data_IF_019844177025
#
_entry.id   IF_019844177025
#
_cell.length_a   1.000
_cell.length_b   1.000
_cell.length_c   1.000
_cell.angle_alpha   90.00
_cell.angle_beta   90.00
_cell.angle_gamma   90.00
#
_symmetry.space_group_name_H-M   'P 1'
#
loop_
_entity.id
_entity.type
_entity.pdbx_description
1 polymer ?
#
# COMPACT_ATOMS: atom_id res chain seq x y z
N UNK A 1 -13.59 -32.43 3.03
CA UNK A 1 -12.10 -31.42 2.64
C UNK A 1 -11.70 -30.31 1.74
N UNK A 2 -12.21 -29.15 2.38
CA UNK A 2 -12.16 -28.23 1.88
C UNK A 2 -10.51 -27.87 0.85
N UNK A 3 -10.52 -27.72 -0.39
CA UNK A 3 -8.80 -27.90 -0.97
C UNK A 3 -8.86 -26.07 -0.75
N UNK A 4 -7.72 -26.02 -0.33
CA UNK A 4 -7.01 -24.84 -0.17
C UNK A 4 -6.82 -24.71 -1.28
N UNK A 5 -6.65 -23.47 -1.95
CA UNK A 5 -6.50 -23.03 -2.98
C UNK A 5 -5.11 -22.08 -3.01
N UNK A 6 -4.20 -22.66 -3.29
CA UNK A 6 -2.86 -22.00 -3.22
C UNK A 6 -2.55 -21.06 -4.48
N UNK A 7 -1.62 -20.34 -4.99
CA UNK A 7 -1.05 -19.02 -5.36
C UNK A 7 0.35 -19.08 -5.54
N UNK A 8 0.85 -19.22 -6.95
CA UNK A 8 2.17 -19.22 -7.07
C UNK A 8 2.90 -17.37 -7.24
N UNK A 9 3.66 -16.86 -6.82
CA UNK A 9 4.25 -15.77 -6.93
C UNK A 9 5.07 -15.68 -7.95
N UNK A 10 5.23 -14.53 -8.85
CA UNK A 10 6.74 -14.79 -9.57
C UNK A 10 8.13 -15.21 -9.00
N UNK A 11 8.86 -15.99 -9.76
CA UNK A 11 10.16 -16.29 -9.47
C UNK A 11 10.27 -17.27 -8.38
N UNK A 12 9.75 -18.60 -8.08
CA UNK A 12 9.96 -19.68 -8.12
C UNK A 12 9.66 -19.89 -6.91
N UNK A 13 8.70 -19.07 -6.04
CA UNK A 13 8.32 -19.25 -4.67
C UNK A 13 7.53 -20.66 -4.34
N UNK A 14 7.73 -21.09 -3.57
CA UNK A 14 6.25 -22.47 -3.05
C UNK A 14 4.69 -21.85 -3.09
N UNK A 15 4.10 -22.91 -3.61
CA UNK A 15 2.25 -22.35 -3.66
C UNK A 15 2.14 -21.92 -2.53
N UNK A 16 1.98 -20.27 -2.31
CA UNK A 16 1.50 -20.09 -0.65
C UNK A 16 -0.53 -20.38 -0.95
N UNK A 17 -0.63 -20.54 0.72
CA UNK A 17 -2.41 -20.96 0.93
C UNK A 17 -2.70 -19.56 0.60
N UNK A 18 -3.82 -19.27 -0.01
CA UNK A 18 -4.81 -18.27 -0.06
C UNK A 18 -5.34 -17.93 1.69
N UNK A 19 -5.37 -17.19 1.71
CA UNK A 19 -6.01 -16.84 3.18
C UNK A 19 -7.75 -16.18 2.87
N UNK A 20 -7.67 -15.26 2.04
CA UNK A 20 -8.57 -14.31 1.77
C UNK A 20 -8.85 -14.43 0.08
N UNK A 21 -10.34 -14.35 -0.36
CA UNK A 21 -10.35 -13.97 -2.20
C UNK A 21 -11.63 -13.17 -1.76
N UNK A 22 -11.73 -12.00 -2.59
CA UNK A 22 -12.52 -10.99 -2.72
C UNK A 22 -12.54 -10.52 -4.22
N UNK A 23 -13.93 -9.96 -4.28
CA UNK A 23 -14.27 -9.67 -5.88
C UNK A 23 -14.89 -8.39 -5.90
N UNK A 24 -14.82 -7.53 -6.80
CA UNK A 24 -15.47 -6.55 -7.06
C UNK A 24 -15.48 -6.61 -8.23
N UNK A 25 -16.23 -5.09 -9.15
CA UNK A 25 -16.48 -4.75 -10.37
C UNK A 25 -15.16 -5.03 -11.39
N UNK A 26 -14.28 -4.42 -10.75
CA UNK A 26 -13.06 -4.31 -11.35
C UNK A 26 -11.25 -5.12 -10.71
N UNK A 27 -11.73 -5.63 -10.07
CA UNK A 27 -10.44 -6.88 -9.78
C UNK A 27 -10.93 -7.76 -8.71
N UNK A 28 -9.33 -8.96 -8.89
CA UNK A 28 -9.97 -9.63 -7.43
C UNK A 28 -8.66 -9.73 -6.95
N UNK A 29 -9.04 -9.70 -4.94
CA UNK A 29 -8.03 -9.19 -4.38
C UNK A 29 -8.11 -10.46 -3.99
N UNK A 30 -6.80 -10.88 -3.52
CA UNK A 30 -6.26 -12.67 -2.64
C UNK A 30 -5.28 -11.75 -1.58
N UNK A 31 -5.43 -12.10 -0.68
CA UNK A 31 -4.48 -12.63 0.47
C UNK A 31 -3.70 -13.57 0.93
N UNK A 32 -2.50 -14.05 0.47
CA UNK A 32 -1.68 -15.14 0.78
C UNK A 32 -0.86 -14.92 2.10
N UNK A 33 -0.23 -16.42 2.88
CA UNK A 33 0.55 -15.97 4.04
C UNK A 33 1.79 -15.83 4.08
N UNK A 34 2.45 -15.75 4.81
CA UNK A 34 4.29 -15.00 5.11
C UNK A 34 4.88 -14.97 3.82
N UNK A 35 4.77 -13.52 3.37
CA UNK A 35 6.48 -13.44 2.44
C UNK A 35 7.47 -13.56 3.11
N UNK A 36 8.67 -13.79 2.86
CA UNK A 36 9.52 -13.25 3.31
C UNK A 36 10.60 -12.29 1.94
N UNK A 37 9.23 -10.93 2.29
CA UNK A 37 9.38 -10.14 1.28
C UNK A 37 10.09 -8.74 2.02
N UNK A 38 11.23 -8.33 1.73
CA UNK A 38 11.96 -7.54 2.06
C UNK A 38 11.36 -5.89 1.58
N UNK A 39 10.36 -5.65 0.67
CA UNK A 39 10.04 -4.30 0.21
C UNK A 39 10.93 -4.89 -0.60
N UNK A 40 10.53 -3.43 -1.94
CA UNK A 40 10.97 -3.46 -3.35
C UNK A 40 12.30 -2.72 -3.29
N UNK A 41 12.86 -2.67 -2.16
CA UNK A 41 14.70 -2.37 -2.07
C UNK A 41 14.94 -1.82 -1.17
N UNK A 42 15.01 -2.75 0.30
CA UNK A 42 15.41 -2.50 1.13
C UNK A 42 17.16 -2.24 1.12
N UNK A 43 17.42 -0.98 1.81
CA UNK A 43 19.10 -0.79 2.20
C UNK A 43 19.53 -1.81 1.51
N UNK A 44 21.14 -2.10 1.24
CA UNK A 44 21.74 -2.93 1.86
C UNK A 44 22.42 -2.81 2.85
N UNK A 45 22.13 -1.57 3.94
CA UNK A 45 22.55 -1.57 4.62
C UNK A 45 21.87 -1.61 5.87
N UNK A 46 20.63 -2.07 5.67
CA UNK A 46 20.08 -2.84 6.80
C UNK A 46 20.23 -4.14 7.48
N UNK A 47 20.43 -4.36 8.70
CA UNK A 47 21.27 -5.41 9.39
C UNK A 47 19.91 -5.85 10.25
N UNK A 48 18.59 -5.27 10.28
CA UNK A 48 17.63 -5.70 10.93
C UNK A 48 17.28 -7.01 10.67
N UNK A 49 16.12 -7.12 11.39
CA UNK A 49 14.56 -8.61 10.80
C UNK A 49 13.77 -7.81 10.08
N UNK A 50 13.59 -8.62 9.01
CA UNK A 50 12.47 -8.17 8.17
C UNK A 50 11.41 -8.59 9.04
N UNK A 51 10.66 -7.48 8.28
CA UNK A 51 9.04 -7.20 8.73
C UNK A 51 8.19 -8.65 8.57
N UNK A 52 7.40 -9.04 9.32
CA UNK A 52 6.33 -9.76 9.25
C UNK A 52 5.42 -9.00 8.31
N UNK A 53 4.76 -9.97 6.65
CA UNK A 53 4.01 -9.32 5.96
C UNK A 53 3.30 -10.66 5.00
N UNK A 54 2.23 -10.13 4.82
CA UNK A 54 1.34 -10.84 3.73
C UNK A 54 1.40 -9.92 2.30
N UNK A 55 1.09 -11.06 1.42
CA UNK A 55 1.09 -10.69 0.20
C UNK A 55 -0.30 -10.10 -0.81
N UNK A 56 -0.89 -8.75 -0.55
CA UNK A 56 -2.25 -8.36 -1.06
C UNK A 56 -2.23 -8.52 -2.87
N UNK A 57 -2.65 -9.13 -3.02
CA UNK A 57 -2.50 -9.31 -4.93
C UNK A 57 -4.01 -8.64 -5.57
N UNK A 58 -3.42 -8.41 -6.00
CA UNK A 58 -4.80 -7.55 -6.78
C UNK A 58 -4.29 -8.21 -8.45
N UNK A 59 -5.80 -9.00 -9.17
CA UNK A 59 -5.32 -9.66 -10.02
C UNK A 59 -4.55 -10.70 -10.73
N UNK A 60 -3.76 -11.18 -9.07
CA UNK A 60 -2.39 -11.57 -9.55
C UNK A 60 -1.26 -11.45 -9.69
N UNK A 61 -1.14 -10.09 -10.23
CA UNK A 61 0.21 -9.31 -11.04
C UNK A 61 0.21 -8.18 -9.93
N UNK A 62 -0.31 -7.44 -9.68
CA UNK A 62 0.27 -6.47 -8.96
C UNK A 62 0.05 -6.62 -7.13
N UNK A 63 0.97 -6.34 -6.59
CA UNK A 63 1.02 -6.42 -5.08
C UNK A 63 1.28 -5.39 -4.83
N UNK A 64 0.81 -5.37 -3.05
CA UNK A 64 0.86 -4.29 -2.18
C UNK A 64 1.30 -5.25 -0.79
N UNK A 65 2.55 -4.85 -0.08
CA UNK A 65 2.81 -5.44 1.44
C UNK A 65 1.77 -5.14 2.74
N UNK A 66 1.20 -5.96 3.32
CA UNK A 66 0.29 -6.27 4.01
C UNK A 66 1.05 -6.23 5.57
N UNK A 67 1.53 -5.09 6.40
CA UNK A 67 2.83 -5.60 7.15
C UNK A 67 1.76 -5.70 8.28
N UNK A 68 2.92 -6.54 9.65
CA UNK A 68 1.77 -7.04 11.10
C UNK A 68 2.32 -5.75 11.76
N UNK A 69 1.45 -4.93 12.18
CA UNK A 69 2.13 -3.90 13.23
C UNK A 69 1.24 -4.01 14.34
N UNK A 70 1.87 -3.35 15.49
CA UNK A 70 1.28 -3.56 16.92
C UNK A 70 0.55 -2.30 17.24
N UNK A 71 0.48 -1.19 16.43
CA UNK A 71 -0.16 -0.26 16.88
C UNK A 71 0.85 0.69 17.57
N UNK A 72 2.44 0.82 17.22
CA UNK A 72 3.58 1.43 17.78
C UNK A 72 4.02 1.93 16.46
N UNK A 73 3.89 2.86 16.08
CA UNK A 73 5.04 3.77 14.87
C UNK A 73 6.30 3.23 14.80
N UNK A 74 6.85 3.13 16.17
CA UNK A 74 8.43 2.75 16.60
C UNK A 74 8.55 1.46 15.81
N UNK A 75 8.12 0.40 16.36
CA UNK A 75 8.13 -0.61 15.94
C UNK A 75 8.14 -1.17 14.34
N UNK A 76 7.61 -0.13 13.32
CA UNK A 76 7.48 0.25 12.46
C UNK A 76 8.69 0.66 11.59
N UNK A 77 9.41 1.29 12.11
CA UNK A 77 10.98 1.94 11.58
C UNK A 77 11.58 1.22 10.52
N UNK A 78 11.56 -0.43 10.57
CA UNK A 78 12.39 -0.80 9.22
C UNK A 78 11.20 -0.37 7.47
N UNK A 79 10.44 -0.27 7.87
CA UNK A 79 9.70 0.32 6.64
C UNK A 79 10.60 1.33 6.11
N UNK A 80 11.27 2.52 6.76
CA UNK A 80 11.77 3.42 6.15
C UNK A 80 13.40 3.09 5.61
N UNK A 81 14.03 1.77 5.64
CA UNK A 81 14.68 1.40 4.97
C UNK A 81 14.97 0.57 3.70
N UNK A 82 13.62 0.84 3.56
CA UNK A 82 13.13 0.58 1.69
C UNK A 82 12.80 1.84 0.63
N UNK A 83 13.35 1.96 -0.56
CA UNK A 83 13.77 3.08 -1.62
C UNK A 83 12.58 3.47 -1.49
N UNK A 84 11.21 3.20 -1.55
CA UNK A 84 10.11 3.90 -1.51
C UNK A 84 9.92 4.91 -0.30
N UNK A 85 10.52 4.76 0.93
CA UNK A 85 10.39 5.79 2.02
C UNK A 85 11.30 6.65 2.13
N UNK A 86 12.68 6.67 1.40
CA UNK A 86 13.43 7.93 0.59
C UNK A 86 12.57 8.87 0.95
N UNK A 87 11.80 9.57 0.58
CA UNK A 87 10.83 10.73 0.20
C UNK A 87 10.92 11.39 1.94
N UNK A 88 10.32 10.37 2.69
CA UNK A 88 10.67 10.74 4.31
C UNK A 88 11.60 11.09 5.20
N UNK A 89 13.26 10.30 4.80
CA UNK A 89 14.86 10.99 5.10
C UNK A 89 14.96 12.50 4.59
N UNK A 90 14.50 12.76 3.65
CA UNK A 90 15.07 14.45 3.07
C UNK A 90 13.36 15.27 3.52
N UNK A 91 12.77 14.87 4.43
CA UNK A 91 11.60 15.87 4.50
C UNK A 91 12.08 15.56 6.58
N UNK A 92 12.05 17.14 7.19
CA UNK A 92 11.77 17.34 8.24
C UNK A 92 10.51 16.65 8.76
N UNK A 93 10.75 15.71 10.00
CA UNK A 93 9.62 14.98 10.94
C UNK A 93 8.45 15.98 11.46
N UNK A 94 7.06 15.04 11.63
CA UNK A 94 5.91 16.38 11.35
C UNK A 94 5.46 16.65 10.15
N UNK A 95 4.13 17.44 10.29
CA UNK A 95 3.13 18.02 9.16
C UNK A 95 2.31 16.42 8.38
N UNK A 96 1.36 16.97 7.67
CA UNK A 96 0.49 16.40 6.61
C UNK A 96 1.20 15.72 5.70
N UNK A 97 1.05 14.34 5.65
CA UNK A 97 1.51 13.20 4.68
C UNK A 97 0.28 12.69 3.97
N UNK A 98 0.02 12.97 2.62
CA UNK A 98 -1.22 12.48 1.63
C UNK A 98 0.15 11.49 0.49
N UNK A 99 -1.00 10.33 1.21
CA UNK A 99 -0.13 8.29 0.10
C UNK A 99 -1.15 8.41 -0.45
N UNK A 100 -0.86 8.56 -1.53
CA UNK A 100 -1.48 7.93 -3.03
C UNK A 100 -1.45 6.52 -3.75
N UNK A 101 -2.55 5.53 -3.83
CA UNK A 101 -2.26 4.12 -4.07
C UNK A 101 -1.61 3.51 -2.45
N UNK A 102 -2.49 3.99 -1.14
CA UNK A 102 -2.29 3.28 -0.15
C UNK A 102 -2.12 2.04 0.39
N UNK A 103 -2.90 1.05 -0.94
CA UNK A 103 -3.21 0.01 -0.76
C UNK A 103 -3.06 -0.66 0.44
N UNK A 104 -2.51 -1.35 0.80
CA UNK A 104 -2.69 -2.34 2.62
C UNK A 104 -1.92 -1.43 3.54
N UNK A 105 -1.22 -0.21 3.37
CA UNK A 105 -0.91 0.30 4.29
C UNK A 105 0.69 1.00 4.55
N UNK A 106 1.55 0.08 3.35
CA UNK A 106 2.85 -0.03 4.01
C UNK A 106 3.16 1.63 4.20
N UNK A 107 3.22 2.21 3.16
CA UNK A 107 3.33 3.67 3.23
C UNK A 107 2.95 4.62 3.93
N UNK A 108 1.81 4.61 4.52
CA UNK A 108 0.75 4.70 5.51
C UNK A 108 1.85 4.66 6.69
N UNK A 109 2.43 3.15 7.04
CA UNK A 109 3.06 3.10 8.12
C UNK A 109 4.44 3.85 8.28
N UNK A 110 4.84 3.95 7.06
CA UNK A 110 6.24 4.89 6.88
C UNK A 110 6.24 6.27 7.17
N UNK A 111 5.28 6.96 6.61
CA UNK A 111 5.16 8.61 7.10
C UNK A 111 4.62 8.69 8.59
N UNK A 112 3.98 7.35 8.76
CA UNK A 112 3.74 7.66 10.81
C UNK A 112 5.12 7.23 11.20
N UNK A 113 5.79 6.11 11.33
CA UNK A 113 7.34 5.64 11.27
C UNK A 113 8.30 7.27 11.16
N UNK A 114 7.99 8.04 10.40
CA UNK A 114 8.72 9.04 10.22
C UNK A 114 8.37 10.14 11.20
N UNK A 115 7.22 10.15 11.88
CA UNK A 115 6.72 11.11 12.21
C UNK A 115 5.30 12.02 12.02
N UNK A 116 5.24 11.43 10.82
CA UNK A 116 3.90 12.56 10.43
C UNK A 116 3.15 12.42 11.41
N UNK A 117 3.01 13.59 11.43
CA UNK A 117 1.29 13.89 12.54
C UNK A 117 0.23 13.92 12.26
N UNK A 118 -0.20 13.61 10.58
CA UNK A 118 -1.44 13.35 10.21
C UNK A 118 -1.14 12.57 8.72
N UNK A 119 -1.89 11.25 8.65
CA UNK A 119 -1.72 10.65 6.99
C UNK A 119 -3.33 11.31 6.51
N UNK A 120 -3.02 11.31 5.52
CA UNK A 120 -4.91 10.96 4.43
C UNK A 120 -3.96 9.95 3.51
N UNK A 121 -5.23 8.83 3.85
CA UNK A 121 -4.38 7.25 2.63
C UNK A 121 -5.36 7.43 1.88
N UNK A 122 -5.19 7.52 0.00
CA UNK A 122 -6.00 7.39 -0.56
C UNK A 122 -5.79 6.23 -1.62
N UNK A 123 -6.98 5.37 -1.36
CA UNK A 123 -6.71 3.93 -1.92
C UNK A 123 -8.12 3.47 -3.04
N UNK A 124 -7.95 3.50 -3.95
CA UNK A 124 -9.03 3.14 -5.01
C UNK A 124 -10.07 1.71 -5.01
N UNK A 125 -9.20 0.74 -4.04
CA UNK A 125 -9.75 -0.04 -4.22
C UNK A 125 -10.32 -0.81 -2.81
N UNK A 126 -11.81 -0.45 -2.60
CA UNK A 126 -12.53 -0.95 -1.44
C UNK A 126 -12.37 -1.92 -0.87
N UNK A 127 -12.27 -3.00 -1.61
CA UNK A 127 -11.65 -4.13 -0.96
C UNK A 127 -10.46 -3.98 -0.49
N UNK A 128 -9.16 -3.66 -0.69
CA UNK A 128 -7.99 -3.63 0.41
C UNK A 128 -8.76 -2.80 1.82
N UNK A 129 -8.95 -1.74 1.73
CA UNK A 129 -9.76 -1.16 2.39
C UNK A 129 -10.45 -1.85 3.67
N UNK A 130 -11.84 -1.95 3.40
CA UNK A 130 -12.95 -2.49 3.96
C UNK A 130 -12.54 -4.20 3.87
N UNK A 131 -12.52 -4.97 3.21
CA UNK A 131 -12.58 -6.43 3.63
C UNK A 131 -11.11 -6.90 4.36
N UNK A 132 -9.77 -6.37 3.60
CA UNK A 132 -8.54 -6.82 3.89
C UNK A 132 -7.81 -5.89 5.50
N UNK A 133 -7.76 -4.58 5.31
CA UNK A 133 -6.71 -4.12 6.05
C UNK A 133 -7.89 -3.43 7.31
N UNK A 134 -9.27 -2.90 7.43
CA UNK A 134 -9.96 -2.69 8.39
C UNK A 134 -11.22 -3.94 8.64
N UNK A 135 -11.04 -5.09 7.91
CA UNK A 135 -11.73 -6.47 7.72
C UNK A 135 -11.07 -7.63 8.26
N UNK A 136 -10.72 -8.26 7.54
CA UNK A 136 -10.33 -9.88 7.90
C UNK A 136 -8.50 -9.99 9.01
N UNK A 137 -8.08 -8.57 8.55
CA UNK A 137 -6.91 -8.62 8.91
C UNK A 137 -6.42 -7.40 9.70
N UNK A 138 -7.17 -6.89 10.40
CA UNK A 138 -7.38 -5.44 11.33
C UNK A 138 -6.09 -5.88 12.27
N UNK A 139 -6.35 -6.78 12.61
CA UNK A 139 -5.79 -7.18 14.19
C UNK A 139 -4.40 -7.85 13.57
N UNK A 140 -4.40 -7.71 12.67
CA UNK A 140 -2.55 -8.38 12.19
C UNK A 140 -2.06 -6.66 11.33
N UNK A 141 -2.56 -5.60 10.75
CA UNK A 141 -2.55 -4.33 10.59
C UNK A 141 -2.79 -3.59 11.86
N UNK A 142 -3.09 -4.25 12.93
CA UNK A 142 -2.89 -3.00 14.25
C UNK A 142 -3.50 -1.88 13.97
N UNK A 143 -4.85 -2.18 13.32
CA UNK A 143 -6.14 -1.09 13.58
C UNK A 143 -5.27 0.12 12.41
N UNK A 144 -4.57 -0.29 11.93
CA UNK A 144 -3.95 1.19 10.86
C UNK A 144 -4.86 2.24 10.46
N UNK A 145 -5.60 1.16 9.83
CA UNK A 145 -6.76 2.08 8.88
C UNK A 145 -8.28 2.82 10.12
N UNK A 146 -7.90 2.68 11.27
CA UNK A 146 -8.96 3.11 12.48
C UNK A 146 -8.39 4.21 12.75
N UNK A 147 -6.85 4.74 12.95
CA UNK A 147 -6.07 5.07 13.75
C UNK A 147 -6.74 6.52 13.68
N UNK A 148 -6.78 7.58 14.37
CA UNK A 148 -7.02 8.92 14.84
C UNK A 148 -6.21 10.03 14.14
N UNK A 149 -4.91 9.61 13.84
CA UNK A 149 -4.07 10.49 13.10
C UNK A 149 -4.19 9.76 11.18
N UNK A 150 -4.60 8.53 10.80
CA UNK A 150 -4.79 8.39 10.03
C UNK A 150 -6.12 8.57 9.26
N UNK A 151 -6.34 9.47 7.76
CA UNK A 151 -7.56 9.61 7.66
C UNK A 151 -7.25 8.51 6.37
N UNK A 152 -8.88 7.72 6.19
CA UNK A 152 -8.96 6.57 4.75
C UNK A 152 -9.82 7.20 3.69
N UNK A 153 -9.24 7.60 2.42
CA UNK A 153 -10.68 7.88 1.61
C UNK A 153 -10.49 6.81 0.59
N UNK A 154 -11.84 6.25 0.10
CA UNK A 154 -11.58 5.14 -1.05
C UNK A 154 -11.96 6.28 -2.02
N UNK A 155 -11.26 6.63 -3.13
CA UNK A 155 -11.01 7.86 -4.02
C UNK A 155 -10.20 7.48 -5.15
N UNK A 156 -10.44 7.17 -6.32
CA UNK A 156 -9.62 7.72 -7.17
C UNK A 156 -8.31 8.85 -6.86
N UNK A 157 -7.15 8.66 -6.94
CA UNK A 157 -5.82 9.44 -6.29
C UNK A 157 -5.88 10.19 -7.63
N UNK A 158 -6.17 10.92 -8.32
CA UNK A 158 -6.14 12.07 -9.53
C UNK A 158 -7.20 12.79 -8.61
N UNK A 159 -8.85 12.22 -8.79
CA UNK A 159 -9.91 12.77 -8.69
C UNK A 159 -9.91 13.72 -6.84
N UNK A 160 -9.18 12.76 -5.93
CA UNK A 160 -9.18 12.92 -4.55
C UNK A 160 -7.97 14.72 -4.57
N UNK A 161 -6.58 14.46 -5.70
CA UNK A 161 -5.99 15.96 -5.39
C UNK A 161 -6.39 17.07 -6.32
N UNK A 162 -7.23 16.74 -7.10
CA UNK A 162 -8.24 18.16 -7.80
C UNK A 162 -9.41 18.31 -6.87
N UNK A 163 -10.02 17.28 -5.78
CA UNK A 163 -11.48 18.08 -5.39
C UNK A 163 -11.20 18.02 -3.65
N UNK A 164 -10.08 17.74 -3.22
CA UNK A 164 -9.77 18.12 -1.93
C UNK A 164 -9.05 19.50 -1.72
N UNK A 165 -9.32 20.12 -0.58
CA UNK A 165 -9.20 21.17 -0.15
C UNK A 165 -7.99 20.93 1.33
N UNK A 166 -7.75 19.76 1.38
CA UNK A 166 -6.68 19.46 2.14
C UNK A 166 -5.16 19.79 1.28
N UNK A 167 -4.62 20.59 2.10
CA UNK A 167 -2.90 20.79 1.80
C UNK A 167 -2.02 19.82 2.75
N UNK A 168 -1.40 19.25 1.44
CA UNK A 168 -0.16 17.96 2.17
C UNK A 168 1.12 18.82 1.95
N UNK A 169 2.07 18.73 3.74
CA UNK A 169 3.62 18.70 2.96
C UNK A 169 4.15 17.99 2.22
N UNK A 170 3.55 16.84 1.95
CA UNK A 170 4.22 15.66 1.20
C UNK A 170 3.24 14.83 0.74
N UNK A 171 3.01 14.85 -0.82
CA UNK A 171 2.47 13.76 -1.45
C UNK A 171 3.12 12.64 -1.83
N UNK A 172 3.14 11.66 -1.24
CA UNK A 172 3.85 10.24 -1.36
C UNK A 172 2.97 9.35 -2.23
N UNK A 173 3.95 8.98 -3.61
CA UNK A 173 3.10 8.32 -4.40
C UNK A 173 4.15 7.36 -4.85
N UNK A 174 3.86 5.86 -4.26
CA UNK A 174 5.12 4.92 -4.78
C UNK A 174 4.35 3.35 -5.38
N UNK A 175 4.76 3.15 -6.30
CA UNK A 175 4.13 1.79 -7.30
C UNK A 175 2.86 2.30 -7.56
N UNK A 176 2.15 3.27 -7.79
CA UNK A 176 0.68 3.44 -8.05
C UNK A 176 -0.03 2.77 -8.88
N UNK A 177 0.81 2.78 -9.88
CA UNK A 177 0.91 1.50 -11.46
C UNK A 177 0.28 0.63 -11.39
N UNK A 178 -0.89 -0.37 -11.92
CA UNK A 178 -1.13 -1.84 -11.87
C UNK A 178 -0.51 -2.22 -13.08
N UNK A 179 0.76 -3.01 -12.63
CA UNK A 179 0.80 -4.13 -13.76
C UNK A 179 -0.42 -5.06 -14.30
N UNK A 180 -1.31 -5.52 -13.40
CA UNK A 180 -2.64 -6.19 -13.92
C UNK A 180 -3.12 -5.42 -15.19
N UNK A 181 -3.02 -4.14 -15.54
CA UNK A 181 -3.70 -3.94 -15.94
C UNK A 181 -3.09 -3.82 -17.72
N UNK A 182 -1.74 -4.14 -17.78
CA UNK A 182 -1.07 -4.32 -18.74
C UNK A 182 -1.14 -5.80 -19.18
N UNK A 183 -1.34 -6.68 -18.38
CA UNK A 183 -1.42 -8.07 -18.23
C UNK A 183 -2.56 -8.64 -19.26
N UNK A 184 -3.69 -7.32 -18.83
CA UNK A 184 -4.73 -7.87 -19.24
C UNK A 184 -4.82 -7.68 -21.09
N UNK A 185 -4.01 -6.92 -21.47
CA UNK A 185 -3.89 -6.44 -22.94
C UNK A 185 -5.12 -5.36 -22.99
N UNK A 186 -5.32 -4.74 -22.02
CA UNK A 186 -5.58 -3.19 -20.88
C UNK A 186 -5.21 -1.85 -21.73
N UNK A 187 -3.88 -2.45 -22.49
CA UNK A 187 -3.78 -1.02 -22.58
C UNK A 187 -4.04 0.24 -22.61
N UNK A 188 -5.08 0.56 -23.57
CA UNK A 188 -6.09 1.17 -24.09
C UNK A 188 -6.77 1.96 -22.75
N UNK A 189 -6.95 1.07 -21.75
CA UNK A 189 -7.58 1.79 -20.03
C UNK A 189 -6.89 2.32 -19.32
N UNK A 190 -5.65 2.20 -19.43
CA UNK A 190 -4.76 2.35 -18.50
C UNK A 190 -3.81 3.73 -18.82
N UNK A 191 -4.40 4.64 -18.67
CA UNK A 191 -3.57 6.45 -18.68
C UNK A 191 -3.88 6.07 -17.47
N UNK A 192 -2.09 6.26 -16.51
CA UNK A 192 -1.88 6.55 -15.48
C UNK A 192 -2.06 8.19 -14.98
N UNK A 193 -3.10 8.86 -15.15
CA UNK A 193 -3.68 9.80 -14.82
C UNK A 193 -2.70 10.63 -13.81
N UNK A 194 -1.83 9.90 -13.11
CA UNK A 194 -1.20 10.14 -11.55
C UNK A 194 0.31 10.61 -12.31
N UNK A 195 1.01 10.48 -13.49
CA UNK A 195 1.90 10.55 -13.69
C UNK A 195 1.92 11.61 -15.24
N UNK A 196 1.02 12.80 -15.64
CA UNK A 196 0.80 13.57 -16.64
C UNK A 196 1.60 15.17 -15.90
N UNK A 197 1.86 15.88 -16.80
CA UNK A 197 2.10 17.18 -16.94
C UNK A 197 0.82 17.53 -15.90
N UNK A 198 -0.22 17.50 -16.53
CA UNK A 198 -0.98 18.00 -15.81
C UNK A 198 -1.48 17.54 -14.16
N UNK A 199 -1.20 16.18 -13.81
CA UNK A 199 -0.67 15.88 -12.56
C UNK A 199 -0.33 16.65 -11.52
N UNK A 200 1.11 16.76 -12.19
CA UNK A 200 2.33 17.69 -11.68
C UNK A 200 1.60 18.79 -11.20
N UNK A 201 1.02 19.26 -12.10
CA UNK A 201 0.64 20.99 -11.61
C UNK A 201 -0.66 20.88 -10.55
N UNK A 202 -1.57 20.17 -10.17
CA UNK A 202 -2.58 19.67 -9.82
C UNK A 202 -1.84 19.33 -8.06
N UNK A 203 -0.58 18.81 -8.00
CA UNK A 203 0.24 18.37 -7.05
C UNK A 203 0.95 19.97 -6.58
N UNK A 204 0.86 21.10 -6.93
CA UNK A 204 2.01 21.78 -6.59
C UNK A 204 0.98 23.04 -5.99
#
# INVERSE_FOLDING_TARGET
RARTRAVSLPAGSDAMPVELERWNSFSMVTVTGGVPFTGWSPSPAYVGRPLRQKAVLIDLHALTPLVAFDGDPATARPVLWDLSSFVHLVRPPGGEVCVIGAGAGRDVLAALAAGARRVTAVEINPLIVEDVVRGAFRKYAGGLYDRPDVRVVVDDGRAFVRGTSDSCDLIHLSMVDTSAATGAGAYALTENGLYTLEAFRDYL
#
